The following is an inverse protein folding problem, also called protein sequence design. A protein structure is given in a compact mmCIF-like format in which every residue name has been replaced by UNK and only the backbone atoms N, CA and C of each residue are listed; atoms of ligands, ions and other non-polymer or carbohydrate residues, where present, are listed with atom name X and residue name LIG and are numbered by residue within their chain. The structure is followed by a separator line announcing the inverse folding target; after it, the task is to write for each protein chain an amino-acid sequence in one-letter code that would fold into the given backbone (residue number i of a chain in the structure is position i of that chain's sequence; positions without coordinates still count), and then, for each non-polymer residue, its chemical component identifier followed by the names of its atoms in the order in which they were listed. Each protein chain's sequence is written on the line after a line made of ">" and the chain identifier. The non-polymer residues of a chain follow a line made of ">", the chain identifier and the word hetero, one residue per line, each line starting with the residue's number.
data_IF_087760253692
#
_entry.id   IF_087760253692
#
_cell.length_a   1.000
_cell.length_b   1.000
_cell.length_c   1.000
_cell.angle_alpha   90.00
_cell.angle_beta   90.00
_cell.angle_gamma   90.00
#
_symmetry.space_group_name_H-M   'P 1'
#
loop_
_entity.id
_entity.type
_entity.pdbx_description
1 polymer ?
#
# COMPACT_ATOMS: atom_id res chain seq x y z
N UNK A 1 3.03 -34.91 32.15
CA UNK A 1 3.19 -34.50 30.65
C UNK A 1 1.80 -34.94 29.70
N UNK A 2 0.71 -33.70 30.14
CA UNK A 2 -0.94 -34.24 28.99
C UNK A 2 -0.17 -33.74 27.25
N UNK A 3 0.29 -34.67 26.63
CA UNK A 3 0.03 -34.50 25.28
C UNK A 3 -1.02 -34.18 24.59
N UNK A 4 -2.12 -33.65 24.59
CA UNK A 4 -3.43 -33.73 24.31
C UNK A 4 -3.26 -33.67 22.56
N UNK A 5 -3.07 -34.68 21.85
CA UNK A 5 -3.29 -35.44 20.12
C UNK A 5 -4.73 -35.49 20.05
N UNK A 6 -5.09 -34.01 19.63
CA UNK A 6 -6.81 -33.92 18.89
C UNK A 6 -6.63 -34.85 17.91
N UNK A 7 -7.20 -35.77 17.68
CA UNK A 7 -7.50 -36.75 16.33
C UNK A 7 -8.11 -35.85 15.14
N UNK A 8 -7.90 -35.20 14.55
CA UNK A 8 -8.86 -34.75 13.52
C UNK A 8 -8.68 -35.61 11.71
N UNK A 9 -9.12 -36.67 11.98
CA UNK A 9 -9.50 -38.11 11.33
C UNK A 9 -11.07 -37.65 11.24
N UNK A 10 -11.33 -36.37 10.64
CA UNK A 10 -13.17 -36.26 9.61
C UNK A 10 -13.68 -35.05 9.69
N UNK A 11 -12.50 -33.93 9.61
CA UNK A 11 -13.01 -32.86 9.26
C UNK A 11 -12.46 -32.59 7.75
N UNK A 12 -13.42 -32.56 6.87
CA UNK A 12 -12.91 -31.91 5.71
C UNK A 12 -12.27 -30.46 5.96
N UNK A 13 -10.92 -30.33 6.00
CA UNK A 13 -10.67 -28.66 6.19
C UNK A 13 -10.54 -28.14 4.68
N UNK A 14 -11.72 -27.46 4.69
CA UNK A 14 -11.34 -26.77 3.27
C UNK A 14 -10.62 -26.09 3.03
N UNK A 15 -9.64 -26.55 1.41
CA UNK A 15 -8.90 -25.52 1.41
C UNK A 15 -9.00 -24.07 1.55
N UNK A 16 -8.43 -23.25 2.11
CA UNK A 16 -8.40 -21.50 2.22
C UNK A 16 -8.45 -21.32 0.11
N UNK A 17 -8.99 -20.65 0.52
CA UNK A 17 -9.22 -19.73 -0.90
C UNK A 17 -7.59 -19.30 -1.90
N UNK A 18 -7.39 -19.33 -2.67
CA UNK A 18 -6.12 -19.17 -3.30
C UNK A 18 -5.68 -17.74 -2.86
N UNK A 19 -3.97 -17.85 -2.80
CA UNK A 19 -3.01 -16.57 -2.61
C UNK A 19 -4.12 -15.66 -1.60
N UNK A 20 -4.33 -16.81 -0.43
CA UNK A 20 -4.81 -15.86 0.79
C UNK A 20 -3.81 -16.25 1.94
N UNK A 21 -3.80 -15.51 2.96
CA UNK A 21 -3.03 -15.77 4.18
C UNK A 21 -4.03 -15.73 5.91
N UNK A 22 -4.10 -16.39 6.71
CA UNK A 22 -4.02 -16.22 7.62
C UNK A 22 -3.38 -15.27 8.84
N UNK A 23 -3.69 -13.94 9.28
CA UNK A 23 -3.11 -13.35 10.38
C UNK A 23 -2.65 -14.23 11.94
N UNK A 24 -1.64 -13.84 11.74
CA UNK A 24 -1.26 -14.84 13.48
C UNK A 24 -1.83 -14.33 14.17
N UNK A 25 -2.12 -13.58 14.35
CA UNK A 25 -2.69 -12.63 15.83
C UNK A 25 -4.45 -12.75 15.50
N UNK A 26 -5.01 -12.50 14.65
CA UNK A 26 -6.37 -12.06 14.44
C UNK A 26 -7.48 -13.65 14.04
N UNK A 27 -5.95 -13.95 13.50
CA UNK A 27 -6.88 -15.37 13.04
C UNK A 27 -7.90 -14.84 11.10
N UNK A 28 -7.61 -13.81 11.31
CA UNK A 28 -8.32 -13.56 10.14
C UNK A 28 -7.85 -13.67 8.63
N UNK A 29 -8.47 -13.93 7.63
CA UNK A 29 -8.30 -14.07 5.99
C UNK A 29 -7.96 -12.50 5.63
N UNK A 30 -6.18 -12.79 5.08
CA UNK A 30 -5.91 -11.81 4.33
C UNK A 30 -5.60 -11.84 3.24
N UNK A 31 -6.10 -10.94 2.10
CA UNK A 31 -5.62 -10.68 0.42
C UNK A 31 -4.31 -9.75 0.80
N UNK A 32 -3.45 -9.76 -0.61
CA UNK A 32 -2.74 -8.53 -0.90
C UNK A 32 -3.45 -7.27 -1.74
N UNK A 33 -2.78 -6.62 -1.03
CA UNK A 33 -3.26 -5.06 -2.14
C UNK A 33 -2.58 -4.97 -3.11
N UNK A 34 -1.40 -5.93 -3.07
CA UNK A 34 -0.47 -6.03 -4.65
C UNK A 34 0.71 -5.21 -4.37
N UNK A 35 0.80 -4.41 -3.24
CA UNK A 35 1.85 -3.23 -3.06
C UNK A 35 2.52 -3.89 -1.80
N UNK A 36 3.84 -4.83 -1.53
CA UNK A 36 4.08 -5.55 -0.23
C UNK A 36 4.52 -4.76 0.91
N UNK A 37 4.94 -3.17 0.49
CA UNK A 37 4.88 -1.97 1.54
C UNK A 37 3.50 -1.78 1.97
N UNK A 38 2.36 -1.70 1.28
CA UNK A 38 1.39 -1.33 1.74
C UNK A 38 0.43 -2.56 2.69
N UNK A 39 0.95 -4.03 1.99
CA UNK A 39 0.57 -4.97 3.55
C UNK A 39 1.24 -4.75 4.26
N UNK A 40 2.40 -4.63 4.35
CA UNK A 40 3.36 -4.33 6.14
C UNK A 40 2.68 -3.42 6.50
N UNK A 41 2.47 -1.94 6.19
CA UNK A 41 1.31 -1.07 6.62
C UNK A 41 0.10 -1.19 7.10
N UNK A 42 -0.48 -2.06 6.49
CA UNK A 42 -1.52 -2.68 6.90
C UNK A 42 -1.89 -3.82 7.76
N UNK A 43 -0.78 -4.25 8.33
CA UNK A 43 -0.61 -5.83 9.37
C UNK A 43 -1.07 -6.88 8.66
N UNK A 44 0.29 -7.02 7.58
CA UNK A 44 0.17 -8.03 6.86
C UNK A 44 -0.54 -8.52 5.32
N UNK A 45 -1.15 -7.27 4.88
CA UNK A 45 -2.32 -6.99 4.05
C UNK A 45 -4.20 -6.94 4.14
N UNK A 46 -5.30 -6.94 3.62
CA UNK A 46 -6.26 -6.54 3.75
C UNK A 46 -7.28 -7.48 4.32
N UNK A 47 -7.73 -7.24 5.16
CA UNK A 47 -8.63 -8.55 6.06
C UNK A 47 -9.84 -8.71 5.02
N UNK A 48 -10.37 -10.11 4.59
CA UNK A 48 -11.39 -10.40 3.61
C UNK A 48 -12.66 -9.61 4.88
N UNK A 49 -13.73 -9.26 4.07
CA UNK A 49 -14.88 -8.69 4.85
C UNK A 49 -14.85 -6.98 5.04
N UNK A 50 -13.72 -6.90 4.77
CA UNK A 50 -13.17 -5.35 5.12
C UNK A 50 -13.11 -4.14 3.82
N UNK A 51 -13.13 -2.91 4.49
CA UNK A 51 -13.00 -1.66 3.25
C UNK A 51 -12.05 -1.10 3.25
N UNK A 52 -11.14 -1.03 2.65
CA UNK A 52 -9.89 0.24 2.64
C UNK A 52 -10.90 1.42 1.88
N UNK A 53 -10.42 2.54 2.57
CA UNK A 53 -10.58 3.83 1.89
C UNK A 53 -8.72 4.12 1.60
N UNK A 54 -9.05 4.64 0.44
CA UNK A 54 -7.86 5.49 -0.21
C UNK A 54 -8.26 7.03 -0.16
N UNK A 55 -7.95 8.17 0.39
CA UNK A 55 -8.01 9.35 0.40
C UNK A 55 -7.50 9.62 -0.99
N UNK A 56 -7.72 10.51 -1.49
CA UNK A 56 -7.34 10.91 -3.18
C UNK A 56 -6.17 12.16 -2.84
N UNK A 57 -5.15 12.42 -3.78
CA UNK A 57 -4.62 13.36 -3.90
C UNK A 57 -4.87 14.51 -4.80
N UNK A 58 -4.91 15.78 -4.36
CA UNK A 58 -5.80 16.68 -5.28
C UNK A 58 -5.30 16.94 -6.52
N UNK A 59 -3.73 16.31 -6.74
CA UNK A 59 -3.50 17.43 -8.12
C UNK A 59 -2.33 15.81 -8.98
N UNK A 60 -2.84 14.82 -8.48
CA UNK A 60 -1.85 13.78 -8.63
C UNK A 60 -2.96 12.22 -8.85
N UNK A 61 -2.67 11.07 -9.36
CA UNK A 61 -3.37 9.84 -9.64
C UNK A 61 -2.76 8.36 -8.74
N UNK A 62 -2.01 9.38 -7.92
CA UNK A 62 -1.64 8.06 -7.09
C UNK A 62 -2.25 6.70 -6.67
N UNK A 63 -3.81 7.57 -6.63
CA UNK A 63 -4.69 6.14 -6.21
C UNK A 63 -4.76 5.42 -7.11
N UNK A 64 -5.10 5.47 -8.40
CA UNK A 64 -5.00 4.48 -9.70
C UNK A 64 -4.08 4.07 -9.90
N UNK A 65 -2.71 4.45 -9.33
CA UNK A 65 -1.89 3.80 -9.49
C UNK A 65 -2.09 2.37 -8.37
N UNK A 66 -2.61 2.48 -7.38
CA UNK A 66 -2.73 1.96 -6.43
C UNK A 66 -4.01 0.57 -6.20
N UNK A 67 -4.88 1.16 -6.97
CA UNK A 67 -6.16 0.63 -7.41
C UNK A 67 -5.40 -0.54 -8.32
N UNK A 68 -4.53 -0.16 -9.34
CA UNK A 68 -4.02 -1.16 -10.64
C UNK A 68 -3.39 -1.83 -9.88
N UNK A 69 -2.60 -1.88 -8.67
CA UNK A 69 -1.80 -3.14 -7.95
C UNK A 69 -3.18 -4.18 -7.68
N UNK A 70 -3.88 -3.53 -7.28
CA UNK A 70 -4.77 -4.26 -6.21
C UNK A 70 -5.55 -5.24 -7.50
N UNK A 71 -6.34 -4.32 -8.75
CA UNK A 71 -6.96 -5.36 -9.60
C UNK A 71 -6.05 -6.52 -10.37
N UNK A 72 -4.52 -6.06 -10.70
CA UNK A 72 -3.59 -7.02 -10.81
C UNK A 72 -3.36 -8.28 -10.02
N UNK A 73 -3.25 -7.97 -8.76
CA UNK A 73 -2.95 -8.86 -7.67
C UNK A 73 -4.21 -9.58 -7.76
N UNK A 74 -5.56 -9.83 -8.32
CA UNK A 74 -7.10 -10.07 -8.36
C UNK A 74 -6.87 -11.02 -9.46
N UNK A 75 -6.05 -10.23 -10.34
CA UNK A 75 -5.89 -11.72 -11.64
C UNK A 75 -5.02 -12.18 -11.52
N UNK A 76 -3.72 -12.12 -11.52
CA UNK A 76 -2.69 -13.21 -10.47
C UNK A 76 -2.95 -14.08 -9.94
N UNK A 77 -3.91 -13.47 -8.65
CA UNK A 77 -4.48 -14.76 -7.63
C UNK A 77 -5.64 -15.49 -8.57
N UNK A 78 -5.96 -15.18 -9.41
CA UNK A 78 -7.29 -15.91 -10.05
C UNK A 78 -8.82 -15.66 -9.27
N UNK A 79 -8.72 -14.39 -8.26
CA UNK A 79 -9.74 -14.00 -7.78
C UNK A 79 -10.72 -13.23 -8.94
N UNK A 80 -12.06 -13.10 -8.42
CA UNK A 80 -12.85 -12.44 -9.27
C UNK A 80 -12.94 -10.81 -8.89
N UNK A 81 -12.66 -9.83 -10.00
CA UNK A 81 -12.94 -8.66 -9.74
C UNK A 81 -14.26 -7.75 -10.13
N UNK A 82 -14.01 -7.36 -9.79
CA UNK A 82 -15.72 -5.99 -9.71
C UNK A 82 -15.39 -4.49 -9.66
N UNK A 83 -15.49 -3.72 -10.89
CA UNK A 83 -14.98 -2.74 -10.89
C UNK A 83 -15.60 -1.61 -11.21
N UNK A 84 -15.99 -0.60 -10.41
CA UNK A 84 -16.85 0.46 -10.57
C UNK A 84 -16.67 2.03 -10.76
N UNK A 85 -16.74 2.07 -11.81
CA UNK A 85 -16.03 3.68 -12.20
C UNK A 85 -17.28 4.46 -12.51
N UNK A 86 -17.33 5.73 -12.00
CA UNK A 86 -18.47 6.68 -12.82
C UNK A 86 -18.11 7.79 -13.46
N UNK A 87 -16.54 7.98 -13.44
CA UNK A 87 -16.50 9.08 -14.26
C UNK A 87 -15.77 8.80 -15.46
N UNK A 88 -14.92 7.44 -15.52
CA UNK A 88 -14.01 7.24 -16.60
C UNK A 88 -14.43 5.62 -17.48
N UNK A 89 -13.93 5.42 -18.31
CA UNK A 89 -13.85 4.14 -19.21
C UNK A 89 -12.81 3.42 -18.44
N UNK A 90 -12.59 2.37 -17.58
CA UNK A 90 -12.18 1.44 -17.48
C UNK A 90 -10.77 0.82 -18.71
N UNK A 91 -9.97 1.19 -18.97
CA UNK A 91 -8.53 0.84 -20.05
C UNK A 91 -7.77 -0.08 -19.53
N UNK A 92 -8.36 -1.36 -18.76
CA UNK A 92 -7.63 -1.93 -18.28
C UNK A 92 -6.25 -2.61 -19.17
N UNK A 93 -6.20 -3.16 -20.44
CA UNK A 93 -4.91 -2.81 -20.76
C UNK A 93 -3.96 -2.61 -20.51
N UNK A 94 -4.10 -1.11 -20.02
CA UNK A 94 -2.94 0.08 -20.79
C UNK A 94 -2.56 0.09 -19.16
N UNK A 95 -3.68 -0.05 -17.83
CA UNK A 95 -2.94 0.74 -16.63
C UNK A 95 -2.76 -0.58 -15.87
N UNK A 96 -3.08 -1.73 -16.02
CA UNK A 96 -2.35 -2.76 -15.21
C UNK A 96 -1.07 -3.18 -15.48
N UNK A 97 -0.24 -3.26 -14.05
CA UNK A 97 1.20 -4.10 -14.09
C UNK A 97 0.98 -4.68 -14.12
N UNK A 98 2.28 -5.40 -14.53
CA UNK A 98 2.37 -7.09 -15.52
C UNK A 98 3.43 -7.49 -14.40
N UNK A 99 3.82 -8.91 -14.16
CA UNK A 99 4.83 -9.53 -13.09
C UNK A 99 5.32 -10.42 -13.96
N UNK A 100 6.49 -10.78 -13.20
CA UNK A 100 7.71 -11.81 -13.78
C UNK A 100 7.21 -12.82 -14.14
N UNK A 101 6.00 -13.47 -14.51
CA UNK A 101 5.57 -14.47 -15.07
C UNK A 101 5.05 -13.97 -16.50
N UNK A 102 4.71 -12.79 -16.89
CA UNK A 102 4.33 -12.51 -17.98
C UNK A 102 5.92 -11.73 -19.11
N UNK A 103 6.81 -11.88 -18.18
CA UNK A 103 8.14 -11.61 -18.98
C UNK A 103 7.97 -12.59 -19.55
N UNK A 104 8.98 -13.79 -19.08
CA UNK A 104 9.60 -15.00 -19.97
C UNK A 104 8.83 -15.80 -21.17
N UNK A 105 7.28 -15.01 -21.33
CA UNK A 105 6.87 -15.26 -22.43
C UNK A 105 7.00 -14.09 -23.75
N UNK A 106 7.73 -12.69 -22.77
CA UNK A 106 7.43 -11.62 -24.09
C UNK A 106 9.27 -11.89 -24.92
N UNK A 107 10.31 -12.31 -23.52
CA UNK A 107 11.60 -12.47 -24.20
C UNK A 107 11.79 -13.99 -25.13
N UNK A 108 10.40 -14.94 -24.62
CA UNK A 108 10.78 -16.06 -25.90
C UNK A 108 10.65 -15.32 -27.50
N UNK A 109 10.43 -14.54 -27.31
CA UNK A 109 9.55 -14.05 -28.59
C UNK A 109 10.63 -12.90 -29.56
N UNK A 110 11.76 -11.81 -28.94
CA UNK A 110 12.55 -10.96 -29.29
C UNK A 110 14.31 -12.12 -29.27
N UNK A 111 14.14 -13.00 -30.16
CA UNK A 111 15.35 -13.20 -29.86
C UNK A 111 16.75 -12.39 -30.12
N UNK A 112 16.81 -11.81 -29.34
CA UNK A 112 17.82 -10.76 -28.80
C UNK A 112 19.05 -11.35 -28.01
N UNK A 113 19.80 -12.62 -28.26
CA UNK A 113 21.32 -13.12 -27.14
C UNK A 113 21.96 -11.53 -27.45
N UNK A 114 22.28 -10.88 -26.53
CA UNK A 114 23.32 -9.43 -26.76
C UNK A 114 24.31 -10.74 -25.25
N UNK A 115 25.18 -11.29 -26.05
CA UNK A 115 26.56 -11.65 -25.01
C UNK A 115 27.33 -11.07 -25.58
N UNK A 116 27.76 -9.98 -24.44
CA UNK A 116 28.69 -9.05 -24.35
C UNK A 116 29.81 -9.68 -23.58
N UNK A 117 30.99 -9.89 -23.96
CA UNK A 117 32.18 -10.51 -23.27
C UNK A 117 33.02 -9.48 -22.78
N UNK A 118 33.09 -9.17 -21.78
CA UNK A 118 33.84 -8.53 -21.14
C UNK A 118 34.47 -9.35 -19.39
N UNK A 119 35.55 -9.64 -19.26
CA UNK A 119 35.89 -10.26 -18.19
C UNK A 119 35.90 -9.50 -17.11
N UNK A 120 35.60 -9.72 -15.60
CA UNK A 120 35.69 -8.95 -14.38
C UNK A 120 35.73 -10.22 -13.26
N UNK A 121 36.45 -10.19 -12.39
CA UNK A 121 36.54 -10.74 -11.19
C UNK A 121 35.36 -11.28 -10.51
N UNK A 122 35.26 -12.05 -9.28
CA UNK A 122 34.42 -11.89 -8.75
C UNK A 122 34.12 -11.06 -7.40
N UNK A 123 33.95 -9.66 -7.83
CA UNK A 123 33.70 -8.97 -6.39
C UNK A 123 33.08 -9.54 -5.54
N UNK A 124 33.65 -9.61 -4.42
CA UNK A 124 33.14 -10.26 -3.27
C UNK A 124 32.38 -9.06 -2.45
N UNK A 125 31.42 -9.36 -1.88
CA UNK A 125 30.48 -8.24 -1.16
C UNK A 125 30.65 -8.11 -0.05
N UNK A 126 31.36 -6.90 -0.27
CA UNK A 126 32.02 -6.35 0.97
C UNK A 126 30.89 -6.22 2.25
N UNK A 127 31.11 -7.26 3.26
CA UNK A 127 30.94 -7.55 4.65
C UNK A 127 30.87 -6.43 5.67
N UNK A 128 30.31 -5.05 5.86
CA UNK A 128 30.10 -4.16 6.27
C UNK A 128 29.65 -4.82 7.61
N UNK A 129 28.44 -5.77 8.16
CA UNK A 129 28.35 -6.21 9.51
C UNK A 129 27.01 -7.70 9.52
N UNK A 130 28.10 -8.49 10.05
CA UNK A 130 27.28 -9.57 10.26
C UNK A 130 25.71 -9.50 10.45
N UNK A 131 25.56 -8.31 11.43
CA UNK A 131 24.27 -7.69 12.44
C UNK A 131 23.00 -7.71 11.18
N UNK A 132 23.28 -7.29 9.60
CA UNK A 132 22.12 -7.13 9.23
C UNK A 132 21.69 -7.83 8.30
N UNK A 133 23.04 -9.29 8.43
CA UNK A 133 22.60 -9.91 7.23
C UNK A 133 21.14 -10.43 7.40
N UNK A 134 20.47 -10.56 8.77
CA UNK A 134 19.44 -11.44 9.28
C UNK A 134 17.95 -10.58 9.44
N UNK A 135 18.18 -9.17 9.50
CA UNK A 135 17.21 -8.57 8.86
C UNK A 135 16.01 -9.09 8.29
N UNK A 136 14.64 -9.08 8.59
CA UNK A 136 13.60 -9.16 8.06
C UNK A 136 13.64 -7.79 6.69
N UNK A 137 13.64 -7.87 5.49
CA UNK A 137 13.13 -6.79 4.87
C UNK A 137 12.60 -7.16 4.19
N UNK A 138 11.51 -5.97 3.85
CA UNK A 138 10.25 -5.61 3.54
C UNK A 138 10.13 -6.33 1.41
N UNK A 139 11.36 -5.56 0.63
CA UNK A 139 11.68 -5.62 0.06
C UNK A 139 13.15 -6.46 -0.08
N UNK A 140 13.68 -7.00 -1.00
CA UNK A 140 15.15 -7.27 -1.49
C UNK A 140 15.15 -6.61 -2.71
N UNK A 141 15.47 -4.93 -2.54
CA UNK A 141 15.74 -4.02 -3.64
C UNK A 141 17.31 -4.69 -4.45
N UNK A 142 17.39 -6.01 -4.41
CA UNK A 142 19.05 -6.58 -5.32
C UNK A 142 17.97 -6.88 -6.35
N UNK A 143 18.28 -6.15 -7.54
CA UNK A 143 18.43 -6.87 -8.96
C UNK A 143 19.35 -7.91 -8.97
N UNK A 144 18.77 -8.94 -8.46
CA UNK A 144 19.71 -10.88 -8.88
C UNK A 144 18.75 -10.92 -9.82
N UNK A 145 18.81 -10.83 -11.40
CA UNK A 145 18.60 -11.74 -12.10
C UNK A 145 19.15 -12.92 -12.01
N UNK A 146 20.17 -13.65 -10.97
CA UNK A 146 20.67 -14.82 -11.07
C UNK A 146 19.80 -16.03 -10.36
N UNK A 147 19.64 -16.77 -11.01
CA UNK A 147 18.62 -17.78 -10.39
C UNK A 147 19.43 -18.41 -9.79
N UNK A 148 19.25 -18.61 -8.47
CA UNK A 148 19.36 -19.54 -7.48
C UNK A 148 18.27 -19.55 -6.67
N UNK A 149 17.47 -20.23 -6.73
CA UNK A 149 16.13 -20.91 -5.33
C UNK A 149 17.28 -21.16 -4.15
N UNK A 150 17.15 -21.31 -3.51
CA UNK A 150 17.36 -22.38 -2.16
C UNK A 150 16.61 -23.24 -2.18
N UNK A 151 17.90 -23.98 -2.96
CA UNK A 151 17.52 -25.30 -2.34
C UNK A 151 17.44 -26.22 -0.83
N UNK A 152 15.95 -26.06 -0.34
CA UNK A 152 16.02 -26.84 0.70
C UNK A 152 13.74 -27.06 0.44
N UNK A 153 13.94 -28.10 -0.18
CA UNK A 153 12.48 -28.91 -0.20
C UNK A 153 12.20 -29.80 -1.85
N UNK A 154 13.05 -30.63 -1.59
CA UNK A 154 13.09 -31.59 -2.79
C UNK A 154 11.87 -32.70 -2.61
N UNK A 155 10.45 -32.89 -2.60
CA UNK A 155 9.81 -33.56 -3.33
C UNK A 155 8.23 -33.49 -3.54
N UNK A 156 8.20 -34.06 -4.79
CA UNK A 156 6.52 -33.91 -5.37
C UNK A 156 6.44 -32.72 -6.54
N UNK A 157 6.77 -33.08 -7.94
CA UNK A 157 6.33 -31.89 -8.87
C UNK A 157 4.28 -31.99 -8.90
N UNK A 158 4.33 -31.51 -7.95
CA UNK A 158 2.35 -30.67 -8.19
C UNK A 158 2.03 -29.54 -7.98
N UNK A 159 1.60 -29.14 -8.41
CA UNK A 159 1.26 -27.63 -8.66
C UNK A 159 2.11 -26.13 -8.15
N UNK A 160 2.29 -25.32 -8.44
CA UNK A 160 2.93 -23.86 -8.21
C UNK A 160 1.76 -23.55 -7.34
N UNK A 161 2.42 -23.61 -6.05
CA UNK A 161 1.24 -22.85 -4.95
C UNK A 161 1.71 -20.97 -5.63
N UNK A 162 -0.18 -20.51 -6.01
CA UNK A 162 -0.15 -19.12 -6.15
C UNK A 162 0.66 -18.46 -5.10
N UNK A 163 1.55 -17.52 -5.16
CA UNK A 163 1.93 -16.60 -4.28
C UNK A 163 1.17 -15.54 -3.28
N UNK A 164 1.16 -14.89 -2.31
CA UNK A 164 0.22 -14.50 -1.90
C UNK A 164 0.01 -12.65 -2.41
N UNK A 165 1.25 -12.60 -3.09
CA UNK A 165 1.41 -11.22 -3.27
C UNK A 165 2.81 -11.63 -4.23
N UNK A 166 2.09 -11.00 -5.79
CA UNK A 166 3.07 -10.95 -6.67
C UNK A 166 3.99 -10.03 -6.88
N UNK A 167 5.09 -10.09 -7.85
CA UNK A 167 6.22 -9.10 -7.88
C UNK A 167 6.04 -8.23 -9.23
N UNK A 168 4.93 -7.57 -8.86
CA UNK A 168 4.41 -6.43 -10.45
C UNK A 168 5.95 -5.37 -10.60
N UNK A 169 5.82 -5.09 -11.92
CA UNK A 169 6.34 -3.99 -12.84
C UNK A 169 6.27 -3.52 -13.56
N UNK A 170 5.91 -2.10 -12.59
CA UNK A 170 5.27 -0.77 -13.80
C UNK A 170 5.69 -0.65 -14.96
N UNK A 171 6.44 -1.14 -15.41
CA UNK A 171 7.46 -0.95 -16.54
C UNK A 171 6.57 -2.32 -17.97
N UNK A 172 5.74 -3.04 -17.01
CA UNK A 172 5.45 -4.32 -17.79
C UNK A 172 3.78 -4.18 -17.98
N UNK A 173 2.81 -5.05 -18.83
CA UNK A 173 1.42 -4.71 -18.82
C UNK A 173 1.11 -6.25 -18.70
N UNK A 174 -0.12 -6.52 -17.75
CA UNK A 174 -0.77 -7.88 -18.39
C UNK A 174 -0.61 -8.15 -19.70
N UNK A 175 -1.11 -9.09 -20.38
CA UNK A 175 -0.88 -9.61 -21.84
C UNK A 175 -2.40 -9.76 -21.14
N UNK A 176 -3.40 -9.26 -23.02
CA UNK A 176 -4.60 -9.23 -22.88
C UNK A 176 -4.75 -10.57 -22.74
N UNK A 177 -4.77 -11.69 -23.16
CA UNK A 177 -5.18 -13.00 -23.02
C UNK A 177 -5.48 -13.59 -21.69
N UNK A 178 -4.59 -12.99 -20.62
CA UNK A 178 -4.55 -13.40 -19.16
C UNK A 178 -6.15 -12.53 -18.58
N UNK A 179 -6.38 -11.21 -19.33
CA UNK A 179 -7.14 -10.15 -19.16
C UNK A 179 -8.45 -10.63 -19.29
N UNK A 180 -8.37 -11.24 -20.96
CA UNK A 180 -9.89 -12.02 -21.33
C UNK A 180 -10.59 -13.41 -20.50
N UNK A 181 -9.05 -14.45 -19.95
CA UNK A 181 -9.46 -15.65 -19.34
C UNK A 181 -9.75 -15.15 -17.62
N UNK A 182 -9.64 -13.84 -17.07
CA UNK A 182 -9.97 -13.32 -15.86
C UNK A 182 -11.35 -13.54 -15.95
N UNK A 183 -12.37 -13.64 -14.91
CA UNK A 183 -13.31 -12.96 -14.10
C UNK A 183 -13.78 -11.63 -13.86
N UNK A 184 -13.96 -10.59 -14.44
CA UNK A 184 -13.72 -9.12 -14.32
C UNK A 184 -14.86 -8.72 -14.47
N UNK A 185 -15.72 -7.84 -13.86
CA UNK A 185 -17.27 -6.98 -14.03
C UNK A 185 -16.69 -5.95 -14.49
N UNK A 186 -16.69 -5.14 -15.38
CA UNK A 186 -16.66 -3.94 -15.22
C UNK A 186 -17.86 -2.67 -15.30
N UNK A 187 -18.22 -1.74 -13.90
CA UNK A 187 -19.48 -1.13 -13.95
C UNK A 187 -18.72 0.49 -14.67
N UNK A 188 -19.44 0.93 -15.64
CA UNK A 188 -18.73 2.18 -16.13
C UNK A 188 -19.78 3.05 -16.28
N UNK A 189 -19.35 4.69 -16.07
CA UNK A 189 -20.23 5.42 -15.92
C UNK A 189 -21.71 5.44 -16.38
N UNK A 190 -21.51 5.65 -17.57
CA UNK A 190 -22.52 5.41 -18.60
C UNK A 190 -23.97 4.12 -18.77
N UNK A 191 -22.53 3.18 -18.40
CA UNK A 191 -24.16 1.83 -17.73
C UNK A 191 -24.31 2.13 -16.82
N UNK A 192 -23.87 2.31 -15.69
CA UNK A 192 -24.35 2.47 -14.31
C UNK A 192 -25.41 3.69 -14.08
N UNK A 193 -25.08 4.77 -15.19
CA UNK A 193 -26.37 5.95 -15.19
C UNK A 193 -27.84 5.22 -15.92
N UNK A 194 -27.57 4.36 -16.78
CA UNK A 194 -28.83 3.71 -17.49
C UNK A 194 -29.20 3.26 -16.64
N UNK A 195 -28.53 1.92 -15.73
CA UNK A 195 -29.06 1.14 -14.57
C UNK A 195 -29.61 1.73 -13.53
N UNK A 196 -29.11 2.80 -12.88
CA UNK A 196 -29.87 3.52 -12.02
C UNK A 196 -31.34 3.78 -12.28
N UNK A 197 -31.39 5.18 -13.26
CA UNK A 197 -32.50 5.61 -14.12
C UNK A 197 -33.58 4.25 -14.02
N UNK A 198 -33.51 3.30 -14.49
CA UNK A 198 -34.63 2.45 -15.06
C UNK A 198 -34.81 1.92 -13.25
N UNK A 199 -34.14 1.24 -12.48
CA UNK A 199 -34.20 0.33 -11.54
C UNK A 199 -34.22 1.00 -10.22
N UNK A 200 -33.53 1.89 -10.15
CA UNK A 200 -33.08 2.74 -8.76
C UNK A 200 -33.30 4.15 -8.89
N UNK A 201 -34.22 4.58 -9.35
CA UNK A 201 -34.82 6.35 -9.66
C UNK A 201 -33.52 7.12 -10.00
N UNK A 202 -32.57 6.69 -10.00
CA UNK A 202 -31.23 7.55 -10.48
C UNK A 202 -30.20 7.64 -9.74
N UNK A 203 -30.27 6.70 -8.41
CA UNK A 203 -29.75 6.50 -7.65
C UNK A 203 -28.30 5.42 -7.65
N UNK A 204 -27.43 6.17 -8.15
CA UNK A 204 -25.90 5.27 -8.61
C UNK A 204 -25.46 4.65 -7.38
N UNK A 205 -25.56 4.84 -5.95
CA UNK A 205 -24.97 4.40 -4.78
C UNK A 205 -26.54 2.98 -4.50
N UNK A 206 -27.38 3.03 -4.85
CA UNK A 206 -28.47 1.74 -4.30
C UNK A 206 -28.06 1.07 -5.56
N UNK A 207 -28.07 1.45 -6.76
CA UNK A 207 -27.53 0.61 -8.11
C UNK A 207 -26.77 -0.09 -7.84
N UNK A 208 -25.24 0.27 -7.09
CA UNK A 208 -23.68 -0.46 -6.85
C UNK A 208 -24.25 -1.37 -6.54
N UNK A 209 -25.34 -0.83 -4.61
CA UNK A 209 -24.78 -1.82 -3.64
C UNK A 209 -26.02 -3.03 -4.13
N UNK A 210 -26.88 -3.13 -4.59
CA UNK A 210 -28.03 -4.02 -5.33
C UNK A 210 -27.08 -5.18 -6.31
N UNK A 211 -25.81 -4.48 -6.95
CA UNK A 211 -25.40 -5.40 -7.47
C UNK A 211 -24.38 -5.93 -7.30
N UNK A 212 -23.32 -5.35 -6.13
CA UNK A 212 -22.56 -5.98 -5.10
C UNK A 212 -23.19 -6.70 -4.61
N UNK A 213 -24.49 -6.75 -3.72
CA UNK A 213 -25.14 -7.51 -2.87
C UNK A 213 -26.07 -9.05 -3.65
N UNK A 214 -26.21 -8.79 -5.03
CA UNK A 214 -26.14 -10.32 -5.86
C UNK A 214 -24.84 -10.55 -6.12
N UNK A 215 -23.61 -10.20 -6.67
CA UNK A 215 -22.58 -11.03 -6.72
C UNK A 215 -22.06 -11.57 -5.29
N UNK A 216 -22.82 -11.11 -4.07
CA UNK A 216 -22.01 -11.63 -2.92
C UNK A 216 -23.22 -12.93 -2.51
N UNK A 217 -24.48 -12.49 -2.73
CA UNK A 217 -24.94 -13.51 -2.22
C UNK A 217 -25.02 -14.46 -3.41
N UNK A 218 -24.71 -14.73 -4.52
CA UNK A 218 -24.96 -15.91 -5.88
C UNK A 218 -23.62 -16.21 -5.04
N UNK A 219 -22.40 -16.51 -5.07
CA UNK A 219 -21.33 -16.67 -5.12
C UNK A 219 -19.97 -16.52 -4.03
N UNK A 220 -20.17 -15.28 -3.39
CA UNK A 220 -19.07 -15.49 -2.07
C UNK A 220 -19.58 -15.26 -0.96
N UNK A 221 -20.85 -15.34 -0.68
CA UNK A 221 -21.66 -15.32 0.70
C UNK A 221 -20.83 -16.72 1.83
N UNK A 222 -20.64 -15.73 2.78
CA UNK A 222 -19.68 -16.69 3.86
C UNK A 222 -20.68 -17.72 4.71
N UNK A 223 -21.92 -17.63 4.57
CA UNK A 223 -22.93 -18.10 5.00
C UNK A 223 -23.29 -19.11 4.30
N UNK A 224 -23.19 -19.10 3.34
CA UNK A 224 -23.98 -20.35 2.44
C UNK A 224 -22.36 -21.89 2.32
N UNK A 225 -22.96 -22.70 2.97
CA UNK A 225 -21.58 -23.82 2.93
C UNK A 225 -21.32 -24.37 1.01
N UNK A 226 -19.89 -24.40 1.18
CA UNK A 226 -19.46 -24.58 -0.35
C UNK A 226 -19.92 -25.97 -0.08
N UNK A 227 -20.19 -26.41 -1.93
CA UNK A 227 -20.85 -27.32 -2.78
C UNK A 227 -19.44 -28.39 -2.94
N UNK A 228 -20.15 -29.86 -2.02
CA UNK A 228 -18.93 -31.07 -2.21
C UNK A 228 -18.00 -30.69 -3.35
N UNK A 229 -17.38 -30.49 -3.21
CA UNK A 229 -15.86 -30.34 -4.31
C UNK A 229 -15.79 -28.51 -4.67
N UNK A 230 -16.65 -28.24 -4.74
CA UNK A 230 -16.65 -26.64 -4.83
C UNK A 230 -15.34 -26.16 -3.97
N UNK A 231 -13.98 -25.30 -4.91
CA UNK A 231 -13.34 -24.38 -3.77
C UNK A 231 -13.85 -22.73 -3.46
N UNK A 232 -13.62 -22.65 -2.71
CA UNK A 232 -13.73 -21.00 -2.32
C UNK A 232 -13.18 -20.04 -3.45
N UNK A 233 -13.79 -18.83 -3.44
CA UNK A 233 -12.64 -17.85 -4.11
C UNK A 233 -13.23 -16.48 -3.84
N UNK A 234 -12.45 -15.38 -3.78
CA UNK A 234 -12.24 -14.22 -3.52
C UNK A 234 -12.72 -13.17 -4.51
N UNK A 235 -13.71 -12.37 -4.23
CA UNK A 235 -14.07 -11.32 -4.77
C UNK A 235 -13.39 -10.24 -4.26
N UNK A 236 -12.69 -9.46 -5.12
CA UNK A 236 -12.16 -7.59 -5.12
C UNK A 236 -12.73 -7.00 -5.53
N UNK A 237 -13.42 -6.09 -4.80
CA UNK A 237 -14.52 -5.01 -5.16
C UNK A 237 -13.41 -3.34 -5.29
N UNK A 238 -13.19 -2.82 -6.19
CA UNK A 238 -13.20 -1.78 -6.74
C UNK A 238 -13.85 -0.54 -6.68
N UNK A 239 -13.70 0.43 -6.34
CA UNK A 239 -14.78 1.66 -6.44
C UNK A 239 -14.09 3.11 -6.87
N UNK A 240 -14.18 2.93 -7.81
CA UNK A 240 -13.37 4.25 -7.84
C UNK A 240 -14.04 5.90 -7.52
N UNK A 241 -13.54 7.08 -6.94
CA UNK A 241 -13.57 8.07 -7.14
C UNK A 241 -15.12 8.53 -5.99
N UNK A 242 -15.45 7.85 -5.08
CA UNK A 242 -16.87 7.38 -4.97
C UNK A 242 -17.11 8.91 -4.30
N UNK A 243 -18.22 9.29 -4.40
CA UNK A 243 -19.00 10.60 -4.41
C UNK A 243 -18.26 12.16 -4.90
N UNK A 244 -17.42 11.61 -5.78
CA UNK A 244 -16.98 12.63 -6.91
C UNK A 244 -18.66 13.47 -7.51
N UNK A 245 -18.48 14.47 -8.28
CA UNK A 245 -19.44 14.75 -8.71
C UNK A 245 -19.96 13.77 -9.61
N UNK A 246 -19.63 12.93 -10.39
CA UNK A 246 -20.70 11.72 -11.52
C UNK A 246 -21.23 10.97 -10.36
N UNK A 247 -21.14 11.08 -9.04
CA UNK A 247 -22.09 9.60 -8.10
C UNK A 247 -23.35 10.65 -8.64
N UNK A 248 -24.29 10.13 -8.61
CA UNK A 248 -26.04 10.15 -8.41
C UNK A 248 -26.00 9.92 -7.03
N UNK A 249 -26.58 10.36 -5.82
CA UNK A 249 -27.44 10.21 -4.37
C UNK A 249 -28.81 10.70 -4.77
N UNK A 250 -29.83 9.72 -4.08
CA UNK A 250 -30.99 10.20 -3.92
C UNK A 250 -31.68 11.49 -2.93
N UNK A 251 -30.06 11.30 -1.89
CA UNK A 251 -29.90 12.71 -0.87
C UNK A 251 -28.41 12.67 -0.57
N UNK A 252 -28.14 13.76 0.57
CA UNK A 252 -26.98 14.50 1.13
C UNK A 252 -25.89 12.93 1.84
N UNK A 253 -27.11 12.16 2.52
CA UNK A 253 -26.89 10.73 3.28
C UNK A 253 -26.31 9.60 2.38
N UNK A 254 -26.51 9.61 1.08
CA UNK A 254 -26.56 8.40 0.04
C UNK A 254 -25.32 7.62 0.09
N UNK A 255 -23.79 8.28 -0.03
CA UNK A 255 -22.51 7.80 0.24
C UNK A 255 -22.40 7.24 1.93
N UNK A 256 -23.26 7.58 2.89
CA UNK A 256 -22.84 7.50 3.98
C UNK A 256 -23.98 5.84 4.48
N UNK A 257 -25.53 5.99 4.01
CA UNK A 257 -26.20 5.00 3.42
C UNK A 257 -25.66 3.80 2.77
N UNK A 258 -24.87 4.33 1.72
CA UNK A 258 -24.22 2.99 1.27
C UNK A 258 -22.81 2.56 1.88
N UNK A 259 -22.14 2.88 2.27
CA UNK A 259 -21.12 2.84 3.02
C UNK A 259 -21.60 1.41 4.20
N UNK A 260 -22.55 1.95 4.79
CA UNK A 260 -22.75 1.56 5.92
C UNK A 260 -23.47 0.16 5.66
N UNK A 261 -24.03 0.23 4.44
CA UNK A 261 -24.80 -1.43 4.29
C UNK A 261 -23.78 -2.10 3.20
N UNK A 262 -22.46 -1.94 2.65
CA UNK A 262 -21.62 -2.41 1.82
C UNK A 262 -20.69 -2.87 2.90
N UNK A 263 -20.72 -2.11 4.02
CA UNK A 263 -20.09 -2.80 5.47
C UNK A 263 -20.69 -3.96 5.73
N UNK A 264 -22.38 -3.97 5.96
CA UNK A 264 -22.78 -5.22 5.92
C UNK A 264 -22.45 -6.24 5.32
N UNK A 265 -23.19 -6.46 3.85
CA UNK A 265 -22.45 -7.35 3.02
C UNK A 265 -21.54 -8.10 3.29
N UNK A 266 -20.21 -7.38 3.44
CA UNK A 266 -19.02 -7.40 2.86
C UNK A 266 -18.15 -8.37 4.23
N UNK A 267 -19.22 -8.15 5.71
CA UNK A 267 -18.72 -8.92 6.73
C UNK A 267 -19.10 -10.53 6.56
N UNK A 268 -19.97 -10.74 6.16
CA UNK A 268 -20.49 -12.26 6.25
C UNK A 268 -20.03 -12.57 4.40
N UNK A 269 -19.12 -12.34 3.90
CA UNK A 269 -18.63 -12.88 2.73
C UNK A 269 -17.35 -13.23 2.35
N UNK A 270 -16.75 -13.36 1.16
CA UNK A 270 -15.01 -13.61 0.92
C UNK A 270 -15.33 -12.52 -0.10
N UNK A 271 -15.35 -11.60 0.37
CA UNK A 271 -15.46 -10.21 -0.66
C UNK A 271 -14.42 -9.10 0.15
N UNK A 272 -13.92 -8.36 -0.28
CA UNK A 272 -12.85 -7.37 -0.32
C UNK A 272 -13.09 -5.97 -1.03
N UNK A 273 -13.40 -5.15 -0.43
CA UNK A 273 -13.16 -3.80 -1.04
C UNK A 273 -12.20 -2.68 -0.77
N UNK A 274 -11.65 -1.71 -1.75
CA UNK A 274 -11.35 -0.81 -2.05
C UNK A 274 -11.61 0.52 -2.64
N UNK A 275 -11.89 1.49 -1.90
CA UNK A 275 -12.38 2.84 -1.87
C UNK A 275 -11.54 3.47 -2.40
N UNK A 276 -11.56 4.83 -3.71
CA UNK A 276 -10.99 5.93 -3.58
C UNK A 276 -11.97 7.09 -3.59
N UNK A 277 -11.83 7.64 -2.69
CA UNK A 277 -12.47 8.98 -2.13
C UNK A 277 -12.10 10.01 -1.93
N UNK A 278 -12.10 11.55 -3.09
CA UNK A 278 -11.69 12.47 -3.49
C UNK A 278 -12.21 13.34 -2.73
N UNK A 279 -11.28 13.38 -1.71
CA UNK A 279 -11.75 13.97 -0.20
C UNK A 279 -11.13 15.95 -0.19
N UNK A 280 -10.49 16.14 -0.72
CA UNK A 280 -9.70 17.32 -1.31
C UNK A 280 -11.17 18.14 -2.10
N UNK A 281 -12.46 17.50 -2.58
CA UNK A 281 -13.39 18.47 -2.63
C UNK A 281 -14.17 18.33 -1.73
N UNK A 282 -14.22 18.04 -0.75
CA UNK A 282 -14.67 17.83 0.89
C UNK A 282 -14.45 19.12 1.69
N UNK A 283 -13.70 19.59 1.04
CA UNK A 283 -13.19 20.80 2.04
C UNK A 283 -13.51 22.25 2.15
N UNK A 284 -13.12 23.07 2.74
CA UNK A 284 -13.65 24.52 2.99
C UNK A 284 -13.35 25.10 3.80
N UNK A 285 -12.41 26.33 3.04
CA UNK A 285 -11.46 27.07 3.57
C UNK A 285 -10.18 26.22 3.94
N UNK A 286 -10.02 25.20 3.65
CA UNK A 286 -8.82 23.93 4.19
C UNK A 286 -9.04 23.34 5.33
N UNK A 287 -10.55 23.28 5.68
CA UNK A 287 -10.86 22.93 6.82
C UNK A 287 -11.84 21.62 6.02
N UNK A 288 -11.63 20.64 6.81
CA UNK A 288 -12.23 19.08 5.82
C UNK A 288 -13.88 19.29 6.34
N UNK A 289 -15.08 18.81 5.76
CA UNK A 289 -15.94 18.69 6.12
C UNK A 289 -16.71 17.71 7.10
N UNK A 290 -17.34 17.94 7.90
CA UNK A 290 -17.80 16.72 8.91
C UNK A 290 -18.22 14.68 8.08
N UNK A 291 -18.36 15.13 6.83
CA UNK A 291 -18.73 14.36 5.77
C UNK A 291 -17.44 13.08 5.67
N UNK A 292 -16.57 14.24 5.51
CA UNK A 292 -14.89 13.08 5.57
C UNK A 292 -15.05 11.86 6.84
N UNK A 293 -15.26 12.71 7.74
CA UNK A 293 -14.92 12.09 8.95
C UNK A 293 -15.91 10.53 8.93
N UNK A 294 -17.13 10.93 8.97
CA UNK A 294 -18.34 10.04 8.75
C UNK A 294 -17.62 8.78 7.78
N UNK A 295 -17.63 9.29 6.69
CA UNK A 295 -16.81 8.34 5.60
C UNK A 295 -15.27 7.41 6.09
N UNK A 296 -14.66 8.21 6.74
CA UNK A 296 -13.68 7.50 7.71
C UNK A 296 -14.09 6.59 8.54
N UNK A 297 -15.22 7.32 9.17
CA UNK A 297 -15.39 5.95 9.96
C UNK A 297 -16.04 5.06 9.87
N UNK A 298 -16.77 5.05 8.76
CA UNK A 298 -17.60 3.44 8.53
C UNK A 298 -16.73 3.13 7.28
N UNK A 299 -15.48 3.28 6.84
CA UNK A 299 -14.38 2.31 6.41
C UNK A 299 -13.76 1.32 7.24
N UNK A 300 -13.09 0.10 7.36
CA UNK A 300 -12.66 -0.33 8.45
C UNK A 300 -10.84 0.14 8.44
N UNK A 301 -10.07 0.40 7.11
CA UNK A 301 -8.88 1.07 7.34
C UNK A 301 -9.46 2.34 6.33
N UNK A 302 -8.12 3.11 6.83
CA UNK A 302 -7.90 4.52 6.00
C UNK A 302 -6.79 5.24 5.41
N UNK A 303 -6.14 5.23 4.53
CA UNK A 303 -5.29 5.59 4.16
C UNK A 303 -5.24 7.02 3.14
N UNK A 304 -4.73 7.94 3.50
CA UNK A 304 -4.20 9.46 2.57
C UNK A 304 -3.31 9.50 2.01
N UNK A 305 -3.28 9.72 0.85
CA UNK A 305 -2.44 10.11 -0.03
C UNK A 305 -2.32 11.68 -0.08
N UNK A 306 -0.85 12.67 -0.10
CA UNK A 306 -0.50 13.56 0.27
C UNK A 306 0.78 14.04 -0.98
N UNK A 307 0.61 14.17 -2.29
CA UNK A 307 1.89 14.20 -2.92
C UNK A 307 2.40 15.62 -3.05
N UNK A 308 3.89 15.64 -2.61
CA UNK A 308 4.57 17.07 -2.59
C UNK A 308 4.08 18.28 -3.87
N UNK A 309 3.57 17.36 -4.97
CA UNK A 309 2.46 18.30 -5.89
C UNK A 309 1.40 19.03 -5.52
N UNK A 310 0.78 17.94 -4.85
CA UNK A 310 -0.62 18.70 -4.06
C UNK A 310 -1.00 19.75 -2.78
N UNK A 311 0.24 19.63 -2.16
CA UNK A 311 0.29 20.62 -0.78
C UNK A 311 0.53 21.76 -0.98
N UNK A 312 2.10 21.71 -1.87
CA UNK A 312 2.47 22.94 -2.09
C UNK A 312 2.55 23.76 -3.39
N UNK A 313 1.79 23.41 -3.55
CA UNK A 313 1.28 24.68 -5.31
C UNK A 313 -0.16 25.35 -4.86
N UNK A 314 0.16 26.50 -3.91
CA UNK A 314 -0.36 27.75 -4.49
C UNK A 314 0.61 27.54 -5.99
N UNK A 315 -0.24 28.59 -7.21
CA UNK A 315 0.61 28.14 -8.37
C UNK A 315 1.70 29.32 -8.54
N UNK A 316 1.78 30.22 -7.56
CA UNK A 316 3.44 30.57 -7.06
C UNK A 316 4.40 29.69 -6.09
N UNK A 317 4.23 28.83 -5.51
CA UNK A 317 5.37 27.76 -4.98
C UNK A 317 5.70 27.22 -6.32
N UNK A 318 4.66 26.87 -7.36
CA UNK A 318 6.01 25.76 -8.07
C UNK A 318 6.96 26.82 -8.85
N UNK A 319 6.62 27.99 -8.69
CA UNK A 319 7.66 28.55 -9.96
C UNK A 319 9.10 28.80 -8.94
N UNK A 320 8.28 28.94 -7.53
CA UNK A 320 9.20 29.21 -6.90
C UNK A 320 10.40 27.92 -6.27
N UNK A 321 9.80 26.80 -6.69
CA UNK A 321 10.73 25.58 -6.41
C UNK A 321 11.61 25.35 -8.09
N UNK A 322 11.02 26.03 -8.61
CA UNK A 322 12.40 25.86 -9.87
C UNK A 322 13.69 27.16 -9.95
N UNK A 323 13.53 28.08 -8.42
CA UNK A 323 14.68 28.46 -8.25
C UNK A 323 15.66 28.47 -7.13
N UNK A 324 15.30 27.26 -6.39
CA UNK A 324 15.76 26.90 -5.52
C UNK A 324 16.64 25.88 -5.99
N UNK A 325 17.45 24.76 -6.29
CA UNK A 325 17.77 23.68 -6.53
C UNK A 325 18.52 22.71 -5.32
N UNK A 326 18.86 23.27 -4.35
CA UNK A 326 19.91 22.67 -3.80
C UNK A 326 18.97 22.15 -2.81
N UNK A 327 17.98 22.48 -1.65
CA UNK A 327 16.80 21.89 -1.67
C UNK A 327 15.92 20.89 -2.02
N UNK A 328 15.85 20.72 -3.09
CA UNK A 328 15.02 19.89 -4.34
C UNK A 328 15.77 18.35 -4.42
N UNK A 329 17.51 18.46 -4.20
CA UNK A 329 17.95 17.67 -4.47
C UNK A 329 18.25 16.88 -3.58
N UNK A 330 18.00 17.04 -2.05
CA UNK A 330 17.59 16.38 -0.92
C UNK A 330 16.29 15.17 -0.81
N UNK A 331 15.67 16.17 -1.52
CA UNK A 331 14.21 15.72 -1.24
C UNK A 331 13.83 14.73 -2.79
N UNK A 332 14.23 14.60 -3.28
CA UNK A 332 14.04 13.71 -4.63
C UNK A 332 14.03 12.10 -4.98
N UNK A 333 14.37 11.58 -3.67
CA UNK A 333 13.45 10.18 -4.10
C UNK A 333 12.06 9.98 -3.62
N UNK A 334 11.42 10.97 -2.60
CA UNK A 334 9.91 10.85 -2.33
C UNK A 334 8.98 12.00 -3.61
N UNK A 335 7.59 11.10 -3.39
CA UNK A 335 6.86 11.83 -4.10
C UNK A 335 5.68 12.18 -3.49
N UNK A 336 5.39 11.79 -2.48
CA UNK A 336 4.48 12.34 -1.30
C UNK A 336 4.73 11.42 0.36
N UNK A 337 3.92 12.15 0.87
CA UNK A 337 3.51 11.19 2.16
C UNK A 337 2.21 10.08 1.95
N UNK A 338 2.55 8.98 2.61
CA UNK A 338 1.39 8.30 3.47
C UNK A 338 0.74 8.67 4.75
N UNK A 339 -0.49 9.26 4.63
CA UNK A 339 -1.01 9.45 6.14
C UNK A 339 -1.62 8.17 6.21
N UNK A 340 -1.76 7.90 7.66
CA UNK A 340 -2.48 6.60 7.92
C UNK A 340 -3.66 7.14 8.88
N UNK A 341 -5.04 7.40 8.55
CA UNK A 341 -6.03 7.73 9.35
C UNK A 341 -6.32 6.74 10.50
N UNK A 342 -6.61 5.50 9.80
CA UNK A 342 -7.07 4.28 10.06
C UNK A 342 -6.59 2.95 9.82
N UNK A 343 -6.52 1.97 10.87
CA UNK A 343 -5.91 0.78 10.44
C UNK A 343 -7.30 -0.41 10.84
N UNK A 344 -7.41 -1.10 10.18
CA UNK A 344 -8.09 -2.55 10.23
C UNK A 344 -7.89 -2.95 11.46
N UNK A 345 -9.35 -3.03 12.56
CA UNK A 345 -9.41 -3.68 13.74
C UNK A 345 -10.64 -4.56 13.46
N UNK A 346 -10.92 -5.13 12.27
CA UNK A 346 -11.68 -6.56 12.11
C UNK A 346 -12.03 -7.33 13.52
N UNK A 347 -12.94 -8.02 13.97
CA UNK A 347 -12.35 -9.24 15.13
C UNK A 347 -11.52 -9.17 16.22
N UNK A 348 -10.76 -7.67 16.57
CA UNK A 348 -10.30 -7.21 17.67
C UNK A 348 -10.20 -6.06 17.78
N UNK A 349 -9.38 -5.93 19.54
CA UNK A 349 -9.93 -4.54 20.11
C UNK A 349 -8.33 -3.61 19.24
N UNK A 350 -7.53 -4.23 18.55
CA UNK A 350 -6.07 -3.45 18.46
C UNK A 350 -5.35 -3.81 17.06
N UNK A 351 -5.10 -2.82 16.36
CA UNK A 351 -4.38 -2.58 14.77
C UNK A 351 -3.97 -3.81 15.32
N UNK A 352 -3.16 -4.79 13.71
CA UNK A 352 -2.36 -5.67 13.92
C UNK A 352 -0.90 -5.74 13.67
N UNK A 353 -0.75 -3.99 13.12
CA UNK A 353 0.47 -3.40 12.24
C UNK A 353 1.44 -3.16 13.44
N UNK A 354 1.23 -2.81 14.79
CA UNK A 354 1.95 -2.05 15.93
C UNK A 354 3.03 -3.34 16.15
N UNK A 355 2.51 -4.97 15.83
CA UNK A 355 3.35 -5.90 16.37
C UNK A 355 3.83 -6.36 14.62
N UNK A 356 3.50 -6.32 13.36
CA UNK A 356 3.98 -7.15 12.53
C UNK A 356 4.74 -6.12 10.97
N UNK A 357 4.32 -4.98 11.30
CA UNK A 357 5.05 -4.23 10.78
C UNK A 357 6.23 -3.61 10.77
N UNK A 358 6.74 -3.58 9.83
CA UNK A 358 8.69 -3.80 9.45
C UNK A 358 8.72 -1.73 10.17
N UNK A 359 8.20 -1.13 9.00
CA UNK A 359 8.16 -0.01 8.51
C UNK A 359 7.69 0.87 10.05
N UNK A 360 6.79 0.15 11.07
CA UNK A 360 6.15 0.85 12.61
C UNK A 360 7.30 0.13 13.81
N UNK A 361 8.22 -0.92 13.16
CA UNK A 361 8.88 -1.29 14.41
C UNK A 361 10.08 -0.64 15.05
N UNK A 362 10.47 0.29 14.10
CA UNK A 362 12.10 1.58 14.53
C UNK A 362 11.65 2.55 15.59
N UNK A 363 10.28 2.40 16.43
CA UNK A 363 10.42 3.33 17.15
C UNK A 363 9.86 4.69 16.37
N UNK A 364 9.87 4.93 15.25
CA UNK A 364 9.17 5.72 14.54
C UNK A 364 7.95 5.83 15.04
N UNK A 365 7.22 7.30 14.39
CA UNK A 365 5.74 7.91 14.76
C UNK A 365 5.32 7.25 13.17
N UNK A 366 4.01 6.49 13.18
CA UNK A 366 3.15 6.54 12.53
C UNK A 366 2.72 7.36 11.41
N UNK A 367 3.33 8.63 11.15
CA UNK A 367 2.96 9.54 10.75
C UNK A 367 4.50 9.84 9.91
N UNK A 368 4.99 9.19 9.54
CA UNK A 368 6.85 9.39 9.34
C UNK A 368 6.61 8.46 7.94
N UNK A 369 5.59 8.38 7.24
CA UNK A 369 5.68 7.14 6.20
C UNK A 369 5.49 8.31 4.71
N UNK A 370 6.56 8.39 3.18
CA UNK A 370 6.74 8.44 2.38
C UNK A 370 6.40 7.30 1.43
N UNK A 371 5.98 7.66 0.10
CA UNK A 371 5.79 7.07 -0.95
C UNK A 371 6.81 7.76 -1.92
N UNK A 372 7.07 6.65 -2.87
CA UNK A 372 8.21 6.88 -4.17
C UNK A 372 7.55 5.59 -5.13
N UNK A 373 6.99 6.65 -6.73
CA UNK A 373 6.63 5.78 -7.76
C UNK A 373 8.08 5.68 -8.58
N UNK A 374 8.82 4.98 -8.58
CA UNK A 374 10.26 4.53 -9.65
C UNK A 374 9.41 3.70 -10.59
N UNK A 375 10.50 3.77 -12.33
CA UNK A 375 10.32 3.37 -13.47
C UNK A 375 9.25 2.28 -13.46
N UNK A 376 9.53 0.96 -11.73
CA UNK A 376 8.97 -0.43 -11.35
C UNK A 376 8.30 -0.44 -10.64
N UNK A 377 8.53 0.71 -9.95
CA UNK A 377 7.91 0.37 -8.15
C UNK A 377 7.03 1.41 -8.03
N UNK A 378 6.22 0.75 -7.08
CA UNK A 378 5.56 1.86 -6.29
C UNK A 378 5.99 1.22 -4.79
N UNK A 379 6.70 1.82 -3.68
CA UNK A 379 7.26 1.67 -2.66
C UNK A 379 6.89 2.25 -1.34
N UNK A 380 6.40 2.15 -0.63
CA UNK A 380 6.13 2.93 0.87
C UNK A 380 7.10 2.69 1.98
N UNK A 381 8.23 3.64 2.14
CA UNK A 381 9.25 3.40 3.22
C UNK A 381 8.59 4.94 4.78
N UNK A 382 9.95 4.55 5.00
CA UNK A 382 9.83 5.54 6.92
C UNK A 382 11.16 7.04 5.93
N UNK A 383 10.19 7.93 6.44
CA UNK A 383 10.50 9.08 5.82
C UNK A 383 11.92 9.38 6.23
N UNK A 384 12.59 9.93 6.42
CA UNK A 384 14.13 10.21 7.00
C UNK A 384 14.37 11.50 6.68
N UNK A 385 14.40 12.77 7.48
CA UNK A 385 14.98 14.27 6.96
C UNK A 385 16.17 13.87 6.51
N UNK A 386 16.58 14.63 5.24
CA UNK A 386 17.91 14.78 4.83
C UNK A 386 18.89 15.29 5.49
N UNK A 387 20.16 14.73 6.13
CA UNK A 387 21.37 15.26 6.93
C UNK A 387 21.68 16.30 6.75
N UNK A 388 21.47 17.31 7.05
CA UNK A 388 21.74 18.69 7.21
C UNK A 388 23.04 19.09 7.02
N UNK A 389 24.04 19.47 5.98
CA UNK A 389 25.17 19.81 5.57
C UNK A 389 25.73 18.63 4.28
N UNK A 390 24.75 17.88 3.91
CA UNK A 390 25.60 16.71 2.89
C UNK A 390 26.66 16.50 3.18
N UNK A 391 27.09 15.34 2.08
CA UNK A 391 28.34 14.43 2.81
C UNK A 391 29.79 15.27 2.73
N UNK A 392 29.48 16.13 2.18
CA UNK A 392 30.36 16.80 1.18
C UNK A 392 30.81 18.45 2.45
N UNK A 393 30.05 18.03 3.33
CA UNK A 393 30.72 19.72 5.01
C UNK A 393 31.39 18.68 5.82
N UNK A 394 31.80 17.36 5.51
CA UNK A 394 32.75 17.35 6.53
C UNK A 394 33.78 18.05 7.03
N UNK A 395 33.76 18.94 7.52
CA UNK A 395 35.05 20.31 7.69
C UNK A 395 35.80 19.45 8.36
N UNK A 396 36.90 18.47 8.26
CA UNK A 396 38.11 18.20 9.34
C UNK A 396 38.53 19.53 9.36
N UNK A 397 38.49 19.78 10.41
CA UNK A 397 39.70 21.37 11.10
C UNK A 397 40.87 21.07 10.84
N UNK A 398 41.62 21.58 10.14
CA UNK A 398 42.28 22.05 9.54
C UNK A 398 43.50 22.38 10.57
N UNK A 399 44.56 21.62 11.03
CA UNK A 399 45.35 21.94 11.59
C UNK A 399 46.02 23.16 11.67
N UNK A 400 45.89 24.43 12.42
CA UNK A 400 46.65 25.75 12.06
C UNK A 400 48.11 25.08 13.03
N UNK A 401 49.20 25.42 11.86
CA UNK A 401 50.20 25.38 12.22
C UNK A 401 50.53 27.06 11.89
N UNK A 402 50.32 27.20 13.20
CA UNK A 402 50.37 28.59 13.57
C UNK A 402 52.51 28.49 14.18
N UNK A 403 53.37 29.10 13.53
CA UNK A 403 54.61 29.52 14.06
C UNK A 403 54.21 30.82 15.35
N UNK A 404 54.99 31.03 16.38
CA UNK A 404 54.94 32.34 16.86
C UNK A 404 54.91 33.43 16.94
N UNK A 405 54.57 34.12 17.59
CA UNK A 405 55.55 35.39 18.06
C UNK A 405 54.82 35.52 19.58
N UNK A 406 56.18 35.59 20.90
CA UNK A 406 55.37 35.79 22.08
C UNK A 406 55.68 37.21 22.31
N UNK A 407 54.64 37.20 22.75
CA UNK A 407 54.07 38.80 23.90
C UNK A 407 53.46 38.86 24.97
N UNK A 408 54.12 38.55 26.33
CA UNK A 408 53.74 38.72 27.42
C UNK A 408 52.88 39.91 28.11
N UNK A 409 51.84 40.09 28.30
CA UNK A 409 51.46 41.58 29.18
C UNK A 409 50.07 40.34 30.13
N UNK A 410 50.84 40.40 30.96
CA UNK A 410 49.79 39.65 32.43
C UNK A 410 48.60 39.83 33.11
N UNK A 411 48.36 39.25 34.15
CA UNK A 411 47.21 39.19 34.95
C UNK A 411 45.61 39.39 35.05
N UNK A 412 45.61 38.21 35.01
CA UNK A 412 44.20 38.14 36.64
C UNK A 412 42.78 37.67 36.13
N UNK A 413 42.58 36.45 37.17
CA UNK A 413 41.06 36.46 37.02
C UNK A 413 40.23 35.44 36.42
N UNK A 414 40.33 34.31 36.45
CA UNK A 414 39.37 33.49 37.79
C UNK A 414 38.40 33.00 37.33
N UNK A 415 37.82 31.48 37.48
CA UNK A 415 36.78 31.19 36.76
C UNK A 415 36.04 30.60 37.96
N UNK A 416 34.93 31.57 38.28
CA UNK A 416 34.15 32.00 39.29
C UNK A 416 32.23 30.70 39.08
N UNK A 417 32.19 29.75 39.24
CA UNK A 417 30.89 28.83 39.31
C UNK A 417 29.93 29.46 40.55
N UNK A 418 28.64 29.63 39.95
CA UNK A 418 27.76 30.22 40.76
C UNK A 418 26.88 29.36 41.49
N UNK A 419 26.71 29.17 42.66
CA UNK A 419 26.06 28.31 43.28
C UNK A 419 23.99 28.08 43.04
N UNK A 420 23.80 26.68 42.84
CA UNK A 420 22.38 26.76 42.57
C UNK A 420 21.43 27.18 43.62
N UNK A 421 20.53 27.60 43.34
CA UNK A 421 18.91 28.03 44.25
C UNK A 421 18.46 26.43 44.98
N UNK A 422 18.02 26.54 46.16
CA UNK A 422 17.17 25.49 46.89
C UNK A 422 15.79 25.50 46.25
N UNK A 423 15.55 24.63 46.50
CA UNK A 423 14.22 24.29 45.73
C UNK A 423 12.44 24.15 47.08
N UNK A 424 11.72 24.73 47.09
CA UNK A 424 10.80 25.42 47.63
C UNK A 424 9.54 24.45 48.42
N UNK A 425 10.29 22.89 48.32
CA UNK A 425 9.24 22.06 48.94
C UNK A 425 10.06 20.83 50.11
N UNK A 426 10.51 21.49 50.87
CA UNK A 426 10.38 20.68 52.12
C UNK A 426 9.59 21.07 53.32
N UNK A 427 8.44 20.31 53.74
CA UNK A 427 7.87 19.73 55.04
C UNK A 427 8.28 18.37 55.40
#
# INVERSE_FOLDING_TARGET
>A
MSSFRRNTAGQQTTKPPPATRLNPHSAQLLVSTGVPSLDDVLGGGLPVGGILLIEEDRQTDYSSTLLSYFASQAIAAGHELCIVDADQEVALKDQLPGWASTAHEMQAKSGLNDKSSAGSTPDEPMKIAWRYQNMPRIDSDRDDYDGKSSKDSSTLADARETPFCERFDLSLRIQPKVIEDATIEIVTGASLLRASNEDHGGDMYKCVLDRIARLVDDRFSSLKPAAPGANRNILRIEIRSLGSGFWQGSDSLSILKFLHRLRGILRYSYAVCVVSFPAHLYEDGGVRMPVVRRVEHLCDAVIQLESFEGTFATPSDIVARQSMPAAAAAASDYHGFLHIRKLPRLNSLTASMGRLSLLHSGGGSTNNLAFRLRRKKFSIETYHLPIEGGVTERRVPAKDEAKGNRQQVGAGVGCGSTPGRSDPLEF
#
